data_IF_356856703020
#
_entry.id   IF_356856703020
#
_cell.length_a   1.000
_cell.length_b   1.000
_cell.length_c   1.000
_cell.angle_alpha   90.00
_cell.angle_beta   90.00
_cell.angle_gamma   90.00
#
_symmetry.space_group_name_H-M   'P 1'
#
loop_
_entity.id
_entity.type
_entity.pdbx_description
1 polymer ?
#
# COMPACT_ATOMS: atom_id res chain seq x y z
N UNK A 1 -1.83 -12.26 8.77
CA UNK A 1 -2.95 -13.22 9.06
C UNK A 1 -2.61 -14.23 8.11
N UNK A 2 -2.21 -15.44 8.12
CA UNK A 2 -1.51 -16.27 7.08
C UNK A 2 -3.49 -16.72 5.93
N UNK A 3 -3.91 -16.20 5.55
CA UNK A 3 -5.36 -16.41 4.44
C UNK A 3 -5.72 -17.54 4.43
N UNK A 4 -4.01 -18.19 3.38
CA UNK A 4 -3.92 -19.33 2.66
C UNK A 4 -3.94 -20.54 3.37
N UNK A 5 -4.52 -21.12 4.82
CA UNK A 5 -4.96 -21.85 5.57
C UNK A 5 -6.42 -21.68 5.53
N UNK A 6 -6.98 -20.84 5.38
CA UNK A 6 -8.29 -20.42 5.32
C UNK A 6 -9.33 -20.62 4.10
N UNK A 7 -8.97 -19.74 2.97
CA UNK A 7 -9.47 -20.30 1.57
C UNK A 7 -9.11 -21.24 0.81
N UNK A 8 -9.64 -21.71 0.44
CA UNK A 8 -10.09 -23.27 -0.13
C UNK A 8 -9.57 -22.49 -2.04
N UNK A 9 -8.95 -23.17 -2.18
CA UNK A 9 -7.94 -23.05 -3.62
C UNK A 9 -8.78 -23.12 -4.17
N UNK A 10 -9.74 -24.26 -4.47
CA UNK A 10 -10.32 -24.50 -5.70
C UNK A 10 -11.93 -23.55 -5.45
N UNK A 11 -12.45 -23.27 -4.08
CA UNK A 11 -13.30 -21.92 -4.34
C UNK A 11 -12.89 -20.65 -4.99
N UNK A 12 -11.13 -20.54 -5.19
CA UNK A 12 -10.60 -19.34 -5.42
C UNK A 12 -10.51 -19.10 -6.59
N UNK A 13 -10.26 -20.32 -7.48
CA UNK A 13 -9.97 -20.55 -8.89
C UNK A 13 -11.32 -20.24 -9.73
N UNK A 14 -12.74 -20.96 -9.04
CA UNK A 14 -14.11 -20.78 -9.19
C UNK A 14 -14.33 -19.51 -8.98
N UNK A 15 -13.77 -17.87 -8.47
CA UNK A 15 -14.14 -16.89 -8.20
C UNK A 15 -13.45 -16.08 -9.00
N UNK A 16 -12.18 -16.70 -9.48
CA UNK A 16 -11.27 -16.14 -10.79
C UNK A 16 -11.65 -16.30 -11.83
N UNK A 17 -12.54 -17.50 -12.14
CA UNK A 17 -13.52 -17.45 -13.51
C UNK A 17 -14.80 -16.47 -13.54
N UNK A 18 -15.12 -15.89 -12.40
CA UNK A 18 -16.53 -15.24 -12.37
C UNK A 18 -16.92 -15.89 -11.78
N UNK A 19 -16.96 -17.26 -11.57
CA UNK A 19 -18.16 -17.97 -10.58
C UNK A 19 -18.77 -17.59 -9.50
N UNK A 20 -19.43 -16.36 -9.26
CA UNK A 20 -19.58 -16.36 -7.77
C UNK A 20 -20.21 -17.19 -6.87
N UNK A 21 -21.65 -18.06 -8.09
CA UNK A 21 -22.27 -19.38 -7.07
C UNK A 21 -21.68 -19.68 -5.94
N UNK A 22 -20.19 -19.96 -5.97
CA UNK A 22 -19.70 -20.68 -4.61
C UNK A 22 -19.12 -19.85 -3.38
N UNK A 23 -19.99 -18.11 -3.74
CA UNK A 23 -19.64 -17.55 -2.41
C UNK A 23 -21.32 -17.78 -2.04
N UNK A 24 -22.17 -18.30 -2.25
CA UNK A 24 -24.09 -18.04 -2.08
C UNK A 24 -23.42 -19.12 -0.98
N UNK A 25 -23.78 -19.04 0.06
CA UNK A 25 -24.45 -19.60 1.35
C UNK A 25 -23.23 -19.34 2.18
N UNK A 26 -21.73 -19.12 1.98
CA UNK A 26 -20.89 -18.84 2.91
C UNK A 26 -21.37 -17.45 3.77
N UNK A 27 -20.68 -17.63 4.77
CA UNK A 27 -20.34 -16.57 5.83
C UNK A 27 -19.85 -15.48 5.40
N UNK A 28 -20.53 -14.14 5.82
CA UNK A 28 -19.64 -12.67 5.62
C UNK A 28 -18.57 -12.51 5.31
N UNK A 29 -18.01 -13.30 6.31
CA UNK A 29 -16.17 -13.53 6.89
C UNK A 29 -15.37 -13.73 6.30
N UNK A 30 -16.58 -14.87 5.58
CA UNK A 30 -15.17 -15.89 4.60
C UNK A 30 -15.35 -15.04 3.28
N UNK A 31 -16.84 -14.90 2.61
CA UNK A 31 -16.85 -14.14 1.50
C UNK A 31 -15.46 -13.07 1.37
N UNK A 32 -15.74 -11.93 2.47
CA UNK A 32 -14.62 -11.18 3.05
C UNK A 32 -13.27 -11.47 2.62
N UNK A 33 -13.00 -12.73 3.32
CA UNK A 33 -11.64 -13.47 3.44
C UNK A 33 -11.21 -13.80 1.55
N UNK A 34 -12.06 -14.47 1.14
CA UNK A 34 -12.08 -14.61 -0.40
C UNK A 34 -12.04 -13.75 -1.46
N UNK A 35 -12.72 -12.26 -0.86
CA UNK A 35 -12.31 -11.29 -2.14
C UNK A 35 -10.96 -10.24 -1.50
N UNK A 36 -10.25 -10.65 -0.22
CA UNK A 36 -9.14 -10.21 0.14
C UNK A 36 -7.81 -11.12 -0.59
N UNK A 37 -8.35 -12.29 -0.62
CA UNK A 37 -7.52 -13.23 -1.22
C UNK A 37 -7.25 -13.41 -2.66
N UNK A 38 -8.62 -12.77 -3.63
CA UNK A 38 -8.38 -12.58 -5.44
C UNK A 38 -8.03 -10.99 -4.95
N UNK A 39 -7.79 -10.21 -4.43
CA UNK A 39 -6.95 -8.66 -4.36
C UNK A 39 -5.51 -8.81 -4.16
N UNK A 40 -5.23 -9.69 -3.59
CA UNK A 40 -4.04 -10.18 -3.31
C UNK A 40 -2.95 -10.65 -4.44
N UNK A 41 -3.87 -11.22 -5.40
CA UNK A 41 -3.11 -11.77 -6.87
C UNK A 41 -3.42 -10.19 -7.49
N UNK A 42 -4.37 -9.56 -7.76
CA UNK A 42 -4.60 -8.07 -8.17
C UNK A 42 -3.19 -7.01 -7.64
N UNK A 43 -1.89 -7.46 -8.29
CA UNK A 43 -1.34 -6.56 -8.33
C UNK A 43 -1.47 -5.87 -9.87
N UNK A 44 -2.30 -4.92 -9.68
CA UNK A 44 -2.38 -3.81 -10.62
C UNK A 44 -0.41 -2.98 -10.61
N UNK A 45 0.19 -3.17 -11.43
CA UNK A 45 1.32 -2.39 -11.04
C UNK A 45 0.99 -0.84 -11.12
N UNK A 46 1.16 -0.42 -9.69
CA UNK A 46 1.06 0.98 -9.68
C UNK A 46 1.51 1.77 -10.47
N UNK A 47 0.88 2.42 -11.25
CA UNK A 47 1.38 3.26 -12.17
C UNK A 47 2.42 4.44 -12.05
N UNK A 48 3.26 4.72 -10.71
CA UNK A 48 4.00 5.09 -10.19
C UNK A 48 5.16 4.25 -9.67
N UNK A 49 6.24 4.44 -10.18
CA UNK A 49 7.10 3.66 -10.09
C UNK A 49 7.72 4.30 -8.65
N UNK A 50 8.27 3.40 -7.85
CA UNK A 50 9.08 3.73 -6.66
C UNK A 50 10.16 4.39 -7.31
N UNK A 51 11.26 4.65 -7.96
CA UNK A 51 11.84 5.60 -8.54
C UNK A 51 11.02 7.45 -8.41
N UNK A 52 10.21 7.45 -9.50
CA UNK A 52 9.28 8.57 -9.65
C UNK A 52 9.07 8.90 -8.71
N UNK A 53 8.65 8.15 -7.66
CA UNK A 53 7.99 8.43 -6.50
C UNK A 53 9.33 9.35 -5.30
N UNK A 54 10.78 8.97 -5.04
CA UNK A 54 11.36 9.57 -4.53
C UNK A 54 12.27 10.37 -5.16
N UNK A 55 12.16 10.44 -6.61
CA UNK A 55 12.53 11.84 -7.51
C UNK A 55 11.68 12.87 -7.11
N UNK A 56 10.50 13.08 -7.40
CA UNK A 56 8.98 13.74 -6.55
C UNK A 56 9.66 14.42 -5.12
N UNK A 57 9.61 13.31 -4.78
CA UNK A 57 9.69 13.46 -3.49
C UNK A 57 11.17 14.60 -2.96
N UNK A 58 12.38 14.48 -3.18
CA UNK A 58 13.64 14.53 -3.70
C UNK A 58 13.33 16.45 -3.99
N UNK A 59 12.49 16.29 -5.37
CA UNK A 59 12.79 17.79 -5.74
C UNK A 59 11.53 18.82 -4.98
N UNK A 60 10.34 17.96 -4.10
CA UNK A 60 9.94 18.96 -3.20
C UNK A 60 10.62 19.40 -1.90
N UNK A 61 11.48 18.19 -1.89
CA UNK A 61 12.02 18.53 -0.55
C UNK A 61 13.07 19.76 -0.58
N UNK A 62 13.49 20.18 -2.39
CA UNK A 62 14.49 20.88 -2.90
C UNK A 62 13.51 22.53 -3.19
N UNK A 63 12.54 22.59 -3.78
CA UNK A 63 11.81 23.17 -3.96
C UNK A 63 11.36 24.26 -2.81
N UNK A 64 11.19 22.99 -1.81
CA UNK A 64 10.18 23.70 -0.38
C UNK A 64 11.00 24.51 -0.01
N UNK A 65 10.46 25.67 0.59
CA UNK A 65 11.78 26.43 1.72
C UNK A 65 12.20 25.37 3.02
N UNK A 66 11.72 24.43 3.10
CA UNK A 66 12.11 23.47 3.93
C UNK A 66 13.88 23.07 3.81
N UNK A 67 14.63 23.35 3.37
CA UNK A 67 16.17 23.69 3.49
C UNK A 67 16.37 24.82 3.81
N UNK A 68 15.65 25.71 3.51
CA UNK A 68 16.19 27.33 3.94
C UNK A 68 15.44 27.39 6.16
N UNK A 69 14.65 27.06 5.90
CA UNK A 69 13.87 26.33 7.42
C UNK A 69 14.67 25.68 8.11
N UNK A 70 15.27 24.40 8.00
CA UNK A 70 16.20 23.27 8.25
C UNK A 70 17.28 24.40 8.59
N UNK A 71 17.97 24.88 7.51
CA UNK A 71 19.20 25.47 7.69
C UNK A 71 18.84 26.85 9.02
N UNK A 72 18.15 27.13 9.05
CA UNK A 72 17.66 28.67 10.34
C UNK A 72 17.42 27.91 11.20
N UNK A 73 17.01 26.75 11.54
CA UNK A 73 16.66 25.95 12.80
C UNK A 73 18.03 25.46 13.40
N UNK A 74 18.99 25.00 12.71
CA UNK A 74 20.33 24.39 12.79
C UNK A 74 21.39 25.42 13.41
N UNK A 75 21.18 26.62 12.59
CA UNK A 75 21.93 27.89 13.06
C UNK A 75 21.64 28.31 14.50
N UNK A 76 19.99 28.50 14.66
CA UNK A 76 19.29 29.22 15.81
C UNK A 76 19.23 27.81 17.34
N UNK A 77 19.48 26.49 16.48
CA UNK A 77 19.98 25.72 17.66
C UNK A 77 21.45 25.81 18.23
N UNK A 78 22.50 26.02 16.86
CA UNK A 78 23.62 26.17 17.44
C UNK A 78 24.14 27.38 18.46
N UNK A 79 23.48 28.70 18.37
CA UNK A 79 23.53 29.91 18.94
C UNK A 79 22.70 29.99 20.38
N UNK A 80 22.16 28.74 20.43
CA UNK A 80 21.42 28.74 22.00
C UNK A 80 22.36 28.29 22.66
N UNK A 81 23.47 27.40 22.25
CA UNK A 81 23.92 26.32 23.11
C UNK A 81 26.02 27.29 23.65
N UNK A 82 25.90 28.37 23.04
CA UNK A 82 26.93 28.89 23.58
C UNK A 82 26.73 30.40 24.93
#
# INVERSE_FOLDING_TARGET
MNLTSIVKPEILEELKKGNTEVLKGLPPVLAMQYGLALSSDYKEKSPINDEELNKAMLDRLKDSGVKERLTKQIEEGEKVTE
#
